data_IF_731728730198
#
_entry.id   IF_731728730198
#
_cell.length_a   1.000
_cell.length_b   1.000
_cell.length_c   1.000
_cell.angle_alpha   90.00
_cell.angle_beta   90.00
_cell.angle_gamma   90.00
#
_symmetry.space_group_name_H-M   'P 1'
#
loop_
_entity.id
_entity.type
_entity.pdbx_description
1 polymer ?
#
# COMPACT_ATOMS: atom_id res chain seq x y z
N UNK A 1 -14.08 46.91 18.36
CA UNK A 1 -14.24 45.63 16.91
C UNK A 1 -13.76 44.12 17.29
N UNK A 2 -14.50 43.38 17.78
CA UNK A 2 -13.63 42.08 18.13
C UNK A 2 -13.63 41.40 16.62
N UNK A 3 -12.68 41.07 16.38
CA UNK A 3 -12.08 40.03 15.00
C UNK A 3 -12.96 38.58 15.37
N UNK A 4 -13.87 38.26 14.17
CA UNK A 4 -14.58 36.91 14.46
C UNK A 4 -13.10 36.14 15.11
N UNK A 5 -13.90 34.57 15.35
CA UNK A 5 -12.89 33.41 15.82
C UNK A 5 -12.80 33.13 14.41
N UNK A 6 -11.37 33.21 13.72
CA UNK A 6 -11.29 31.98 12.94
C UNK A 6 -10.95 30.73 13.28
N UNK A 7 -12.46 30.22 12.62
CA UNK A 7 -12.32 28.50 13.16
C UNK A 7 -11.21 28.07 12.01
N UNK A 8 -10.41 28.12 12.63
CA UNK A 8 -9.21 27.50 11.54
C UNK A 8 -9.67 25.53 11.65
N UNK A 9 -10.85 24.86 11.30
CA UNK A 9 -11.64 23.61 10.71
C UNK A 9 -10.49 23.49 9.92
N UNK A 10 -9.74 22.05 9.84
CA UNK A 10 -9.84 21.58 8.43
C UNK A 10 -10.83 21.15 7.66
N UNK A 11 -11.05 21.71 6.25
CA UNK A 11 -12.03 21.89 5.73
C UNK A 11 -12.08 20.13 4.84
N UNK A 12 -13.20 19.94 4.46
CA UNK A 12 -13.43 18.41 4.04
C UNK A 12 -12.66 18.12 2.78
N UNK A 13 -12.54 19.46 2.03
CA UNK A 13 -12.25 19.26 0.78
C UNK A 13 -9.79 19.33 1.07
N UNK A 14 -9.83 19.96 2.16
CA UNK A 14 -8.34 19.28 2.58
C UNK A 14 -8.14 17.72 3.50
N UNK A 15 -9.01 17.26 4.11
CA UNK A 15 -8.88 16.35 4.78
C UNK A 15 -9.10 15.23 3.30
N UNK A 16 -9.89 15.33 2.06
CA UNK A 16 -9.53 14.28 0.99
C UNK A 16 -8.48 14.68 0.55
N UNK A 17 -7.97 15.91 0.43
CA UNK A 17 -6.96 15.80 -0.25
C UNK A 17 -5.88 15.25 -0.23
N UNK A 18 -5.57 14.97 1.50
CA UNK A 18 -5.01 15.09 2.58
C UNK A 18 -4.66 13.27 2.66
N UNK A 19 -5.73 12.56 2.71
CA UNK A 19 -6.27 11.51 2.08
C UNK A 19 -5.60 10.76 1.18
N UNK A 20 -6.23 11.46 -0.12
CA UNK A 20 -5.78 11.19 -1.11
C UNK A 20 -4.10 10.92 -1.79
N UNK A 21 -3.14 12.33 -1.38
CA UNK A 21 -2.18 12.18 -1.01
C UNK A 21 -1.31 11.10 -0.04
N UNK A 22 -1.63 11.34 0.99
CA UNK A 22 -1.53 9.61 1.74
C UNK A 22 -1.46 8.47 0.94
N UNK A 23 -2.65 8.22 0.39
CA UNK A 23 -2.88 6.78 -0.48
C UNK A 23 -2.06 6.90 -1.83
N UNK A 24 -1.99 8.02 -2.49
CA UNK A 24 -0.90 8.21 -3.24
C UNK A 24 0.78 7.83 -3.33
N UNK A 25 0.65 8.43 -1.92
CA UNK A 25 2.63 8.23 -1.63
C UNK A 25 2.08 6.92 -1.20
N UNK A 26 1.90 5.78 -0.46
CA UNK A 26 1.76 4.89 -0.51
C UNK A 26 1.88 3.71 -1.36
N UNK A 27 0.65 4.04 -2.19
CA UNK A 27 0.79 3.03 -3.79
C UNK A 27 1.70 3.42 -4.48
N UNK A 28 2.42 4.29 -4.75
CA UNK A 28 3.88 4.82 -5.27
C UNK A 28 4.61 3.92 -4.79
N UNK A 29 5.11 4.34 -3.53
CA UNK A 29 6.36 3.45 -3.07
C UNK A 29 6.15 2.16 -2.76
N UNK A 30 5.30 1.26 -2.74
CA UNK A 30 4.87 0.13 -2.96
C UNK A 30 5.49 0.21 -4.24
N UNK A 31 4.63 0.27 -5.44
CA UNK A 31 4.81 -0.10 -6.93
C UNK A 31 6.03 -0.04 -7.18
N UNK A 32 6.87 1.20 -6.79
CA UNK A 32 8.12 1.08 -7.06
C UNK A 32 8.98 0.58 -6.90
N UNK A 33 8.97 0.06 -5.35
CA UNK A 33 9.65 -0.75 -5.05
C UNK A 33 9.51 -2.32 -4.98
N UNK A 34 8.52 -2.42 -5.31
CA UNK A 34 8.36 -4.01 -6.22
C UNK A 34 8.96 -4.09 -8.00
N UNK A 35 8.50 -2.54 -8.54
CA UNK A 35 9.12 -2.59 -10.08
C UNK A 35 10.67 -2.66 -10.03
N UNK A 36 11.47 -2.03 -8.33
CA UNK A 36 12.79 -1.66 -8.42
C UNK A 36 12.91 -2.97 -8.02
N UNK A 37 12.64 -4.21 -7.46
CA UNK A 37 13.30 -5.36 -7.31
C UNK A 37 13.17 -6.30 -8.45
N UNK A 38 12.62 -6.38 -9.04
CA UNK A 38 12.27 -6.74 -10.61
C UNK A 38 13.58 -6.46 -11.19
N UNK A 39 13.53 -5.26 -11.76
CA UNK A 39 15.01 -4.92 -12.75
C UNK A 39 16.13 -4.72 -11.53
N UNK A 40 16.55 -5.23 -10.54
CA UNK A 40 17.85 -5.91 -10.00
C UNK A 40 17.80 -6.83 -10.77
N UNK A 41 19.14 -7.42 -11.55
CA UNK A 41 19.84 -8.63 -12.06
C UNK A 41 20.41 -9.45 -11.11
N UNK A 42 19.94 -10.66 -11.52
CA UNK A 42 20.67 -12.04 -10.38
C UNK A 42 22.03 -11.80 -10.56
N UNK A 43 22.77 -11.90 -9.49
CA UNK A 43 23.97 -11.81 -9.64
C UNK A 43 24.69 -13.18 -9.88
N UNK A 44 24.06 -14.14 -10.29
CA UNK A 44 24.50 -15.52 -10.47
C UNK A 44 23.41 -16.12 -10.74
N UNK A 45 23.42 -17.41 -11.65
CA UNK A 45 22.36 -17.92 -11.65
C UNK A 45 22.76 -19.02 -11.04
N UNK A 46 22.27 -20.02 -10.05
CA UNK A 46 22.70 -21.53 -9.85
C UNK A 46 24.36 -21.46 -9.40
N UNK A 47 24.86 -20.03 -8.28
CA UNK A 47 25.93 -20.31 -7.84
C UNK A 47 25.51 -20.83 -5.96
N UNK A 48 26.59 -22.28 -5.92
CA UNK A 48 26.22 -22.76 -4.46
C UNK A 48 26.67 -22.04 -3.42
N UNK A 49 27.36 -20.93 -3.42
CA UNK A 49 27.96 -20.28 -2.14
C UNK A 49 27.11 -19.25 -1.98
N UNK A 50 26.69 -19.15 -0.61
CA UNK A 50 25.91 -17.69 0.27
C UNK A 50 26.66 -16.56 0.71
N UNK A 51 28.12 -17.18 0.55
CA UNK A 51 29.52 -16.10 1.48
C UNK A 51 29.79 -15.01 0.07
N UNK A 52 29.35 -15.18 -0.83
CA UNK A 52 30.03 -14.15 -1.68
C UNK A 52 29.27 -12.80 -1.60
N UNK A 53 29.86 -11.35 -0.73
CA UNK A 53 29.53 -10.64 -0.99
C UNK A 53 28.26 -9.70 -1.73
N UNK A 54 28.41 -9.91 -3.29
CA UNK A 54 27.34 -9.27 -4.11
C UNK A 54 25.87 -10.06 -3.63
N UNK A 55 26.23 -11.43 -3.82
CA UNK A 55 24.97 -12.53 -4.10
C UNK A 55 24.45 -12.21 -2.25
N UNK A 56 25.06 -11.36 -1.42
CA UNK A 56 24.33 -11.17 0.20
C UNK A 56 23.97 -9.93 -0.06
N UNK A 57 24.62 -8.79 -0.81
CA UNK A 57 24.01 -7.53 -1.28
C UNK A 57 22.78 -7.20 -2.31
N UNK A 58 22.83 -8.71 -2.59
CA UNK A 58 21.76 -8.80 -3.95
C UNK A 58 20.60 -9.05 -3.12
N UNK A 59 20.37 -10.20 -2.26
CA UNK A 59 19.86 -10.61 -1.18
C UNK A 59 18.08 -9.52 -0.13
N UNK A 60 19.86 -8.83 0.53
CA UNK A 60 19.66 -7.99 1.09
C UNK A 60 18.84 -6.77 -0.12
N UNK A 61 19.11 -6.19 -0.90
CA UNK A 61 18.44 -5.16 -1.32
C UNK A 61 17.01 -5.92 -1.67
N UNK A 62 16.68 -6.71 -2.21
CA UNK A 62 15.86 -7.78 -3.05
C UNK A 62 14.78 -7.48 -1.37
N UNK A 63 14.84 -8.21 -0.02
CA UNK A 63 14.24 -8.33 0.97
C UNK A 63 14.29 -7.09 1.40
N UNK A 64 14.49 -5.92 1.89
CA UNK A 64 13.96 -4.61 1.78
C UNK A 64 13.05 -3.73 0.43
N UNK A 65 13.36 -4.24 -0.81
CA UNK A 65 12.13 -3.56 -1.34
C UNK A 65 11.19 -4.22 -1.69
N UNK A 66 11.24 -5.70 -1.02
CA UNK A 66 9.91 -6.42 -0.85
C UNK A 66 8.77 -6.23 0.61
N UNK A 67 10.11 -5.85 1.35
CA UNK A 67 9.29 -5.40 3.03
C UNK A 67 8.98 -3.92 1.92
N UNK A 68 9.40 -3.11 1.87
CA UNK A 68 8.63 -1.84 1.47
C UNK A 68 7.60 -2.13 0.51
N UNK A 69 7.28 -2.52 -0.15
CA UNK A 69 6.46 -2.97 -0.92
C UNK A 69 5.07 -3.49 -0.40
N UNK A 70 5.69 -4.70 1.02
CA UNK A 70 4.50 -5.35 1.20
C UNK A 70 3.67 -4.14 1.99
N UNK A 71 4.43 -3.81 3.32
CA UNK A 71 4.14 -2.88 4.34
C UNK A 71 3.56 -2.02 3.69
N UNK A 72 3.79 -0.87 2.37
CA UNK A 72 3.13 0.61 1.72
C UNK A 72 2.12 -0.35 1.19
N UNK A 73 1.85 -1.03 0.83
CA UNK A 73 0.68 -2.25 0.02
C UNK A 73 -0.63 -2.00 1.05
N UNK A 74 -0.20 -3.16 2.30
CA UNK A 74 -0.68 -3.32 2.78
C UNK A 74 -1.51 -2.10 3.41
N UNK A 75 -0.38 -1.28 3.85
CA UNK A 75 -1.05 0.08 4.57
C UNK A 75 -2.04 1.28 3.90
N UNK A 76 -2.02 1.18 2.43
CA UNK A 76 -2.85 1.71 1.66
C UNK A 76 -3.95 1.17 1.63
N UNK A 77 -4.04 -0.69 1.72
CA UNK A 77 -5.64 -1.23 1.44
C UNK A 77 -6.07 -1.35 3.04
N UNK A 78 -5.23 -1.44 4.04
CA UNK A 78 -5.78 -1.13 5.12
C UNK A 78 -6.48 0.31 5.60
N UNK A 79 -5.71 1.28 5.32
CA UNK A 79 -6.08 2.65 5.47
C UNK A 79 -7.17 3.05 4.53
N UNK A 80 -7.58 2.32 3.01
CA UNK A 80 -8.42 3.12 2.40
C UNK A 80 -10.34 1.58 2.71
N UNK A 81 -9.77 1.01 2.99
CA UNK A 81 -10.82 0.01 3.73
C UNK A 81 -11.21 0.72 5.09
N UNK A 82 -10.60 0.87 6.23
CA UNK A 82 -10.59 1.95 7.27
C UNK A 82 -11.77 3.01 6.79
N UNK A 83 -11.36 3.53 6.15
CA UNK A 83 -12.03 4.93 5.58
C UNK A 83 -12.94 4.50 4.82
N UNK A 84 -13.38 3.63 4.06
CA UNK A 84 -14.51 3.31 3.54
C UNK A 84 -15.47 2.73 4.56
N UNK A 85 -15.04 2.50 5.48
CA UNK A 85 -16.07 1.84 6.78
C UNK A 85 -16.70 2.78 7.77
N UNK A 86 -15.45 3.82 8.00
CA UNK A 86 -15.35 5.04 8.64
C UNK A 86 -16.86 6.07 7.52
N UNK A 87 -16.92 6.12 6.37
CA UNK A 87 -17.70 6.90 5.58
C UNK A 87 -18.78 6.08 5.51
N UNK A 88 -18.78 4.93 5.56
CA UNK A 88 -20.14 4.23 5.13
C UNK A 88 -21.06 4.13 6.49
N UNK A 89 -20.11 4.07 7.59
CA UNK A 89 -20.89 3.74 9.13
C UNK A 89 -21.54 5.35 9.38
N UNK A 90 -20.62 5.91 8.95
CA UNK A 90 -20.60 7.54 10.05
C UNK A 90 -21.88 8.18 9.68
N UNK A 91 -22.19 8.18 8.09
CA UNK A 91 -23.37 9.52 7.68
C UNK A 91 -24.74 8.89 7.93
N UNK A 92 -25.48 9.08 8.51
CA UNK A 92 -26.66 8.90 8.32
C UNK A 92 -27.77 9.30 7.34
N UNK A 93 -26.87 9.79 6.13
CA UNK A 93 -27.52 10.29 5.14
C UNK A 93 -27.26 10.23 3.86
N UNK A 94 -26.54 9.32 3.79
CA UNK A 94 -25.95 8.48 2.46
C UNK A 94 -27.09 7.41 2.53
N UNK A 95 -27.43 7.30 1.38
CA UNK A 95 -28.34 7.13 0.30
C UNK A 95 -27.83 5.25 0.39
N UNK A 96 -28.83 4.28 0.66
CA UNK A 96 -28.33 3.18 0.83
C UNK A 96 -27.51 2.36 -0.45
N UNK A 97 -27.91 2.86 -1.44
CA UNK A 97 -26.92 2.88 -2.74
C UNK A 97 -25.49 2.39 -2.90
N UNK A 98 -25.66 4.13 -2.33
CA UNK A 98 -24.23 4.70 -1.76
C UNK A 98 -23.58 4.06 -0.85
N UNK A 99 -24.38 3.64 0.24
CA UNK A 99 -23.83 2.76 1.47
C UNK A 99 -23.44 1.30 1.11
N UNK A 100 -24.10 0.96 0.52
CA UNK A 100 -23.90 -0.34 -0.30
C UNK A 100 -22.51 -0.56 -0.99
N UNK A 101 -22.58 1.02 -2.10
CA UNK A 101 -21.00 0.79 -2.86
C UNK A 101 -19.88 0.49 -2.11
N UNK A 102 -20.29 1.61 -1.05
CA UNK A 102 -18.71 1.90 -0.51
C UNK A 102 -18.45 0.81 0.40
N UNK A 103 -19.24 -0.05 1.10
CA UNK A 103 -19.07 -1.74 1.73
C UNK A 103 -18.42 -3.02 0.41
N UNK A 104 -19.02 -2.77 -0.67
CA UNK A 104 -19.04 -3.26 -1.57
C UNK A 104 -17.06 -3.08 -2.07
N UNK A 105 -17.05 -2.04 -2.26
CA UNK A 105 -15.36 -1.29 -2.43
C UNK A 105 -14.48 -1.87 -1.53
N UNK A 106 -15.13 -1.67 -0.40
CA UNK A 106 -14.19 -2.11 0.66
C UNK A 106 -14.07 -3.98 1.09
N UNK A 107 -14.62 -4.65 0.55
CA UNK A 107 -14.78 -5.86 0.75
C UNK A 107 -13.86 -6.33 -1.27
N UNK A 108 -14.13 -5.92 -1.68
CA UNK A 108 -13.77 -6.16 -3.81
C UNK A 108 -12.49 -6.08 -3.13
N UNK A 109 -12.55 -4.51 -2.84
CA UNK A 109 -11.27 -3.86 -2.80
C UNK A 109 -9.42 -4.89 -1.63
N UNK A 110 -10.27 -5.46 -1.00
CA UNK A 110 -9.38 -6.19 -0.05
C UNK A 110 -9.48 -7.64 -0.88
N UNK A 111 -10.38 -8.33 -0.52
CA UNK A 111 -9.91 -9.49 -1.48
C UNK A 111 -9.08 -9.68 -2.66
N UNK A 112 -9.25 -8.88 -3.91
CA UNK A 112 -8.33 -8.93 -5.02
C UNK A 112 -6.86 -8.56 -4.39
N UNK A 113 -7.00 -7.27 -3.08
CA UNK A 113 -5.59 -7.25 -2.63
C UNK A 113 -4.89 -8.25 -2.24
N UNK A 114 -6.03 -9.42 -1.28
CA UNK A 114 -5.00 -10.71 -1.01
C UNK A 114 -4.44 -11.65 -1.91
N UNK A 115 -5.46 -11.05 -2.75
CA UNK A 115 -4.82 -12.10 -4.05
C UNK A 115 -3.61 -11.87 -5.02
N UNK A 116 -2.98 -10.45 -4.74
CA UNK A 116 -2.06 -9.50 -5.25
C UNK A 116 -0.89 -9.67 -4.05
N UNK A 117 -1.13 -9.87 -2.97
CA UNK A 117 -0.72 -10.11 -1.77
C UNK A 117 0.14 -11.26 -2.17
N UNK A 118 -0.43 -12.72 -2.36
CA UNK A 118 -0.52 -13.92 -2.52
C UNK A 118 0.68 -14.04 -3.65
N UNK A 119 0.47 -13.45 -4.99
CA UNK A 119 1.16 -13.53 -6.14
C UNK A 119 2.50 -13.23 -5.31
N UNK A 120 2.64 -11.52 -4.86
CA UNK A 120 4.14 -10.65 -4.45
C UNK A 120 4.75 -11.77 -3.92
N UNK A 121 4.45 -12.54 -2.78
CA UNK A 121 5.08 -13.19 -1.92
C UNK A 121 5.48 -14.42 -2.69
N UNK A 122 5.01 -15.20 -3.50
CA UNK A 122 5.35 -16.01 -4.53
C UNK A 122 6.59 -15.71 -5.12
N UNK A 123 6.76 -14.19 -6.27
CA UNK A 123 7.50 -13.78 -6.67
C UNK A 123 8.67 -13.72 -5.82
N UNK A 124 8.38 -12.92 -4.46
CA UNK A 124 9.49 -12.73 -3.59
C UNK A 124 10.41 -13.82 -3.00
N UNK A 125 9.78 -15.03 -3.24
CA UNK A 125 10.43 -15.94 -2.44
C UNK A 125 10.66 -17.01 -3.77
N UNK A 126 10.58 -16.71 -5.22
CA UNK A 126 11.46 -16.82 -5.99
C UNK A 126 12.79 -16.25 -6.29
N UNK A 127 12.43 -14.83 -6.28
CA UNK A 127 13.79 -13.77 -6.34
C UNK A 127 14.71 -14.26 -5.10
N UNK A 128 14.64 -14.45 -3.44
CA UNK A 128 15.27 -14.52 -2.87
C UNK A 128 15.16 -16.11 -2.20
N UNK A 129 15.57 -17.22 -3.01
CA UNK A 129 15.27 -18.43 -2.65
C UNK A 129 16.57 -18.80 -1.42
N UNK A 130 15.81 -19.38 -0.32
CA UNK A 130 16.98 -19.18 1.29
C UNK A 130 17.92 -20.33 0.99
#
# INVERSE_FOLDING_TARGET
>A
MMMPPRRGGISLNSLVLVIGLFLGVLIFAGTLSFHAALLIPVPCQGCPVPTDPAVIAYRNSIRTLGWVSVVTMDLAVAFSVAMAWIAGGSRGELSEATRRGIFVFATVFLAVWLIFSWAEYTIFRVLVPF
#
